data_IF_766658405948
#
_entry.id   IF_766658405948
#
_cell.length_a   1.000
_cell.length_b   1.000
_cell.length_c   1.000
_cell.angle_alpha   90.00
_cell.angle_beta   90.00
_cell.angle_gamma   90.00
#
_symmetry.space_group_name_H-M   'P 1'
#
loop_
_entity.id
_entity.type
_entity.pdbx_description
1 polymer ?
#
# COMPACT_ATOMS: atom_id res chain seq x y z
N UNK A 1 33.98 -5.35 28.90
CA UNK A 1 32.28 -5.09 28.70
C UNK A 1 32.52 -3.96 27.88
N UNK A 2 32.91 -2.70 28.36
CA UNK A 2 32.52 -1.64 27.71
C UNK A 2 32.67 -2.17 25.74
N UNK A 3 33.47 -2.74 25.39
CA UNK A 3 34.01 -2.71 24.11
C UNK A 3 32.44 -3.62 23.17
N UNK A 4 32.10 -4.96 24.09
CA UNK A 4 30.89 -5.53 23.90
C UNK A 4 29.73 -5.29 23.68
N UNK A 5 29.40 -4.08 24.77
CA UNK A 5 28.46 -2.95 24.44
C UNK A 5 28.55 -2.38 23.08
N UNK A 6 29.83 -1.90 22.84
CA UNK A 6 29.55 -1.37 21.39
C UNK A 6 29.13 -2.30 20.10
N UNK A 7 29.58 -3.17 20.31
CA UNK A 7 29.74 -4.01 19.37
C UNK A 7 28.26 -4.64 18.77
N UNK A 8 27.93 -5.02 19.71
CA UNK A 8 26.94 -5.50 20.07
C UNK A 8 25.58 -4.18 19.61
N UNK A 9 25.71 -3.10 20.09
CA UNK A 9 24.61 -2.14 19.45
C UNK A 9 24.79 -1.68 18.11
N UNK A 10 26.33 -1.53 17.62
CA UNK A 10 26.47 -1.83 15.72
C UNK A 10 25.80 -2.37 15.47
N UNK A 11 26.16 -4.17 15.69
CA UNK A 11 25.71 -5.31 14.57
C UNK A 11 23.51 -5.14 14.89
N UNK A 12 23.01 -4.61 16.44
CA UNK A 12 21.92 -3.82 16.00
C UNK A 12 21.16 -2.74 14.98
N UNK A 13 22.42 -1.87 15.56
CA UNK A 13 21.95 -0.77 14.40
C UNK A 13 22.23 -1.46 12.84
N UNK A 14 22.77 -2.34 12.53
CA UNK A 14 23.27 -2.45 11.22
C UNK A 14 22.12 -3.71 10.73
N UNK A 15 21.50 -4.30 12.04
CA UNK A 15 20.37 -5.44 11.80
C UNK A 15 19.44 -4.31 11.45
N UNK A 16 18.99 -3.47 12.26
CA UNK A 16 17.90 -2.56 11.73
C UNK A 16 17.82 -1.82 10.53
N UNK A 17 19.54 -1.68 9.68
CA UNK A 17 19.77 -0.53 8.30
C UNK A 17 19.72 -1.80 7.38
N UNK A 18 19.80 -2.83 7.53
CA UNK A 18 19.47 -3.86 7.35
C UNK A 18 17.90 -4.36 6.53
N UNK A 19 16.92 -4.35 7.80
CA UNK A 19 15.54 -4.67 7.51
C UNK A 19 14.97 -3.48 6.72
N UNK A 20 15.68 -2.09 6.44
CA UNK A 20 15.22 -0.97 5.73
C UNK A 20 15.76 -1.12 4.15
N UNK A 21 16.32 -2.24 4.10
CA UNK A 21 16.62 -2.18 2.67
C UNK A 21 15.40 -3.34 2.06
N UNK A 22 14.85 -2.19 1.17
CA UNK A 22 13.69 -1.96 0.33
C UNK A 22 13.50 -3.34 -0.28
N UNK A 23 12.56 -3.91 0.35
CA UNK A 23 11.65 -4.77 -0.97
C UNK A 23 11.64 -4.74 -2.39
N UNK A 24 12.83 -5.70 -2.87
CA UNK A 24 12.95 -4.89 -4.32
C UNK A 24 11.92 -5.17 -5.21
N UNK A 25 11.38 -4.33 -5.85
CA UNK A 25 10.69 -4.27 -7.04
C UNK A 25 11.01 -5.18 -8.32
N UNK A 26 11.14 -6.51 -8.07
CA UNK A 26 11.62 -7.83 -8.93
C UNK A 26 10.36 -8.71 -8.67
N UNK A 27 9.74 -8.85 -7.78
CA UNK A 27 8.94 -10.30 -7.44
C UNK A 27 7.59 -10.30 -6.90
N UNK A 28 7.17 -8.89 -7.09
CA UNK A 28 5.89 -8.67 -6.28
C UNK A 28 4.44 -9.54 -6.50
N UNK A 29 4.61 -10.16 -8.12
CA UNK A 29 3.51 -10.85 -8.52
C UNK A 29 3.59 -12.49 -8.35
N UNK A 30 5.05 -12.79 -7.52
CA UNK A 30 5.79 -14.27 -7.52
C UNK A 30 5.23 -14.48 -6.01
N UNK A 31 5.03 -13.40 -5.13
CA UNK A 31 4.17 -12.87 -3.73
C UNK A 31 2.83 -13.97 -4.00
N UNK A 32 1.93 -13.72 -4.92
CA UNK A 32 0.39 -13.64 -4.70
C UNK A 32 0.44 -15.36 -5.06
N UNK A 33 -0.34 -15.95 -4.24
CA UNK A 33 -0.93 -17.11 -4.45
C UNK A 33 -1.83 -17.25 -5.66
N UNK A 34 -2.23 -16.46 -6.01
CA UNK A 34 -3.31 -16.62 -7.39
C UNK A 34 -2.22 -15.37 -8.70
N UNK A 35 -1.24 -15.75 -8.76
CA UNK A 35 -0.38 -14.91 -9.84
C UNK A 35 -0.28 -15.52 -11.11
N UNK A 36 -1.28 -16.60 -10.95
CA UNK A 36 -1.42 -17.88 -12.51
C UNK A 36 -2.41 -16.73 -13.07
N UNK A 37 -3.66 -16.36 -12.55
CA UNK A 37 -4.49 -15.81 -13.00
C UNK A 37 -4.55 -14.42 -13.37
N UNK A 38 -3.25 -13.56 -13.18
CA UNK A 38 -3.15 -12.43 -13.11
C UNK A 38 -2.28 -12.19 -14.79
N UNK A 39 -3.37 -11.32 -15.57
CA UNK A 39 -3.41 -11.58 -17.15
C UNK A 39 -1.74 -10.62 -17.43
N UNK A 40 -1.84 -9.47 -17.11
CA UNK A 40 -1.05 -8.14 -17.24
C UNK A 40 -0.05 -8.35 -15.67
N UNK A 41 0.93 -9.39 -15.75
CA UNK A 41 1.74 -9.22 -15.09
C UNK A 41 2.94 -8.04 -14.67
N UNK A 42 3.18 -7.71 -15.55
CA UNK A 42 4.34 -6.70 -15.74
C UNK A 42 3.47 -5.58 -15.20
N UNK A 43 2.01 -4.92 -15.96
CA UNK A 43 1.57 -3.96 -14.91
C UNK A 43 1.45 -3.77 -13.70
N UNK A 44 1.25 -5.35 -13.15
CA UNK A 44 0.61 -5.13 -11.50
C UNK A 44 2.06 -5.21 -11.29
N UNK A 45 3.21 -5.40 -11.46
CA UNK A 45 4.97 -5.61 -10.99
C UNK A 45 4.90 -4.12 -11.10
N UNK A 46 4.56 -2.94 -11.83
CA UNK A 46 4.60 -1.89 -11.45
C UNK A 46 4.17 -1.23 -10.60
N UNK A 47 3.01 -1.27 -10.38
CA UNK A 47 2.22 -0.63 -9.96
C UNK A 47 1.71 -1.30 -8.07
N UNK A 48 2.30 -2.50 -7.83
CA UNK A 48 2.63 -2.88 -6.66
C UNK A 48 4.25 -2.57 -6.03
N UNK A 49 5.45 -2.50 -7.29
CA UNK A 49 6.76 -1.40 -7.06
C UNK A 49 6.38 -0.14 -6.86
N UNK A 50 5.44 0.60 -7.16
CA UNK A 50 5.58 1.92 -7.09
C UNK A 50 4.22 2.05 -5.59
N UNK A 51 3.94 1.34 -4.70
CA UNK A 51 3.18 0.75 -4.04
C UNK A 51 1.77 1.76 -3.34
N UNK A 52 1.23 1.35 -4.86
CA UNK A 52 0.32 2.17 -5.32
C UNK A 52 -1.17 1.04 -5.29
N UNK A 53 -0.60 -0.08 -5.83
CA UNK A 53 -1.58 -1.33 -5.27
C UNK A 53 -0.99 -2.62 -4.79
N UNK A 54 -1.76 -3.15 -3.66
CA UNK A 54 -0.85 -4.08 -2.67
C UNK A 54 -1.67 -5.60 -3.20
N UNK A 55 -1.60 -6.53 -2.46
CA UNK A 55 -2.76 -8.01 -1.89
C UNK A 55 -3.51 -7.49 -1.09
N UNK A 56 -4.55 -8.01 -1.04
CA UNK A 56 -5.64 -7.90 -0.05
C UNK A 56 -5.28 -8.99 1.23
N UNK A 57 -6.12 -8.95 2.35
CA UNK A 57 -6.18 -9.13 3.82
C UNK A 57 -4.73 -8.90 3.72
N UNK A 58 -3.76 -10.13 3.74
CA UNK A 58 -2.28 -10.10 4.73
C UNK A 58 -1.41 -9.63 3.56
N UNK A 59 -1.49 -9.13 2.11
CA UNK A 59 -0.85 -9.07 1.29
C UNK A 59 -0.81 -10.18 -0.02
N UNK A 60 -1.27 -11.38 0.52
CA UNK A 60 -0.63 -12.58 -0.23
C UNK A 60 -1.95 -13.43 -1.75
N UNK A 61 -2.71 -12.26 -1.76
CA UNK A 61 -4.18 -12.55 -2.16
C UNK A 61 -4.23 -11.55 -3.29
N UNK A 62 -4.13 -11.35 -4.74
CA UNK A 62 -4.25 -10.21 -5.53
C UNK A 62 -5.84 -9.61 -6.33
N UNK A 63 -6.40 -10.68 -5.80
CA UNK A 63 -7.57 -10.67 -6.32
C UNK A 63 -7.92 -10.31 -7.99
N UNK A 64 -7.20 -10.70 -9.00
CA UNK A 64 -7.52 -9.96 -10.46
C UNK A 64 -8.98 -9.86 -11.16
N UNK A 65 -9.50 -11.16 -10.35
CA UNK A 65 -10.74 -11.44 -11.15
C UNK A 65 -11.99 -10.97 -10.34
N UNK A 66 -11.43 -10.25 -9.25
CA UNK A 66 -13.05 -9.53 -8.37
C UNK A 66 -13.37 -8.61 -8.90
N UNK A 67 -14.53 -8.50 -8.24
CA UNK A 67 -14.94 -7.04 -7.99
C UNK A 67 -14.57 -5.82 -7.77
N UNK A 68 -13.46 -4.96 -8.67
CA UNK A 68 -12.72 -3.54 -8.12
C UNK A 68 -14.23 -2.40 -8.04
N UNK A 69 -14.23 -2.07 -6.46
CA UNK A 69 -15.23 -1.34 -6.24
C UNK A 69 -14.62 0.19 -5.74
N UNK A 70 -15.84 0.90 -5.92
CA UNK A 70 -15.73 2.83 -6.52
C UNK A 70 -14.51 2.89 -5.05
N UNK A 71 -14.91 2.40 -4.08
CA UNK A 71 -14.23 2.95 -2.78
C UNK A 71 -12.68 2.50 -2.75
N UNK A 72 -13.08 1.13 -3.17
CA UNK A 72 -11.36 0.60 -3.23
C UNK A 72 -10.23 1.69 -4.14
N UNK A 73 -11.05 1.88 -5.56
CA UNK A 73 -10.84 2.42 -6.31
C UNK A 73 -10.30 3.96 -6.03
N UNK A 74 -11.29 4.81 -5.35
CA UNK A 74 -10.74 6.14 -4.68
C UNK A 74 -9.33 5.91 -3.78
N UNK A 75 -9.18 5.05 -2.96
CA UNK A 75 -8.18 4.62 -2.27
C UNK A 75 -6.62 4.49 -3.13
N UNK A 76 -6.97 3.87 -3.98
CA UNK A 76 -5.80 3.83 -5.30
C UNK A 76 -5.48 4.93 -6.11
N UNK A 77 -6.46 6.13 -6.12
CA UNK A 77 -6.42 6.86 -6.68
C UNK A 77 -5.51 7.93 -5.95
N UNK A 78 -5.86 7.89 -4.44
CA UNK A 78 -5.59 8.67 -3.54
C UNK A 78 -4.15 8.34 -3.67
N UNK A 79 -3.26 6.79 -3.55
CA UNK A 79 -2.06 6.74 -3.29
C UNK A 79 -1.24 7.00 -4.77
N UNK A 80 -1.89 7.19 -6.13
CA UNK A 80 -1.35 7.25 -7.28
C UNK A 80 -0.90 8.99 -6.86
N UNK A 81 -2.04 9.60 -6.75
CA UNK A 81 -1.64 11.54 -6.59
C UNK A 81 -0.88 11.15 -5.27
N UNK A 82 -0.37 10.48 -4.58
CA UNK A 82 0.67 10.58 -3.25
C UNK A 82 1.79 10.08 -3.68
N UNK A 83 2.01 9.92 -4.82
CA UNK A 83 4.13 8.95 -5.17
C UNK A 83 3.27 7.64 -4.59
N UNK A 84 2.17 6.95 -4.03
CA UNK A 84 2.37 5.57 -3.97
C UNK A 84 2.09 5.63 -1.89
N UNK A 85 2.29 6.59 -1.50
CA UNK A 85 2.60 7.15 0.29
C UNK A 85 1.07 7.25 0.38
N UNK A 86 0.78 6.67 1.66
CA UNK A 86 -1.09 6.85 1.90
C UNK A 86 -1.01 8.09 2.47
N UNK A 87 -1.87 8.81 1.35
CA UNK A 87 -2.39 10.85 1.87
C UNK A 87 -3.22 10.68 3.60
N UNK A 88 -2.18 11.76 3.99
CA UNK A 88 -2.51 11.88 5.18
C UNK A 88 -3.62 13.05 5.47
N UNK A 89 -5.32 12.19 5.11
CA UNK A 89 -6.18 13.15 4.87
C UNK A 89 -7.24 12.81 6.29
N UNK A 90 -7.63 13.45 6.63
CA UNK A 90 -8.84 13.35 7.72
C UNK A 90 -9.92 13.23 7.16
N UNK A 91 -11.22 12.80 7.83
CA UNK A 91 -12.33 12.58 7.87
C UNK A 91 -13.31 13.97 8.23
N UNK A 92 -14.39 14.21 7.51
CA UNK A 92 -14.91 15.57 8.11
C UNK A 92 -16.23 15.03 8.52
N UNK A 93 -16.66 16.07 10.01
CA UNK A 93 -17.75 15.95 11.01
C UNK A 93 -18.78 15.49 9.75
N UNK A 94 -19.20 16.27 8.63
CA UNK A 94 -20.31 15.82 7.77
C UNK A 94 -19.55 15.74 6.59
N UNK A 95 -19.46 14.39 5.91
CA UNK A 95 -19.00 14.15 4.31
C UNK A 95 -19.94 14.82 3.38
N UNK A 96 -19.14 14.85 2.17
CA UNK A 96 -19.61 15.74 0.93
C UNK A 96 -20.44 14.91 0.54
N UNK A 97 -20.53 13.41 0.79
CA UNK A 97 -22.06 12.80 0.06
C UNK A 97 -22.62 11.82 1.38
N UNK A 98 -23.80 11.83 1.16
CA UNK A 98 -24.18 11.44 2.62
C UNK A 98 -24.11 9.47 2.79
N UNK A 99 -23.93 8.64 1.90
CA UNK A 99 -23.62 7.29 1.70
C UNK A 99 -22.30 6.50 2.31
N UNK A 100 -21.42 7.80 2.23
CA UNK A 100 -19.89 7.91 2.86
C UNK A 100 -19.77 7.73 4.03
N UNK A 101 -20.90 7.99 4.87
CA UNK A 101 -20.25 8.26 6.06
C UNK A 101 -20.40 6.49 6.82
N UNK A 102 -19.34 6.98 7.74
CA UNK A 102 -18.43 5.95 8.71
C UNK A 102 -18.07 4.50 7.70
N UNK A 103 -18.05 4.48 6.68
CA UNK A 103 -17.15 3.43 6.13
C UNK A 103 -15.46 3.50 6.16
N UNK A 104 -15.19 3.06 5.70
CA UNK A 104 -13.28 2.75 5.85
C UNK A 104 -12.74 3.53 4.54
N UNK A 105 -13.34 3.77 3.64
CA UNK A 105 -13.03 4.93 2.23
C UNK A 105 -13.52 6.05 2.62
N UNK A 106 -14.11 6.64 3.60
CA UNK A 106 -14.36 8.28 3.67
C UNK A 106 -13.18 8.83 3.65
N UNK A 107 -12.52 8.82 4.05
CA UNK A 107 -11.11 9.72 3.75
C UNK A 107 -10.86 9.93 2.09
N UNK A 108 -10.63 8.84 1.75
CA UNK A 108 -9.91 8.55 0.46
C UNK A 108 -10.82 9.42 -0.60
N UNK A 109 -12.47 8.91 -0.45
CA UNK A 109 -13.74 9.30 -1.51
C UNK A 109 -13.17 10.95 -1.57
N UNK A 110 -13.39 11.50 -0.19
CA UNK A 110 -13.32 13.49 0.49
C UNK A 110 -11.93 13.77 -0.58
N UNK A 111 -10.65 12.54 -0.47
CA UNK A 111 -9.73 13.44 -1.02
C UNK A 111 -9.59 13.66 -2.57
N UNK A 112 -10.10 12.77 -3.40
CA UNK A 112 -10.56 12.24 -4.58
C UNK A 112 -11.41 13.81 -5.21
N UNK A 113 -12.68 14.04 -4.57
CA UNK A 113 -13.46 15.00 -4.17
C UNK A 113 -13.23 16.22 -3.99
N UNK A 114 -11.79 16.25 -2.54
CA UNK A 114 -10.98 17.45 -3.56
C UNK A 114 -10.71 18.37 -3.88
N UNK A 115 -10.07 17.08 -4.80
CA UNK A 115 -8.73 17.48 -6.50
C UNK A 115 -9.99 17.99 -6.92
N UNK A 116 -11.13 17.35 -7.63
CA UNK A 116 -11.77 17.68 -8.69
C UNK A 116 -12.40 17.05 -9.86
#
# INVERSE_FOLDING_TARGET
MRNLKRTLSLVLAALMLMSMMVVGAGAATKDFTDSDEIQHKEAVEVMVALNVVSGKDDGSYFAPTDTFTREEMAKVVSYVMNGGVEPVVGTKVTPTYSDIKGIWSEKYIEYCTSMG
#
